data_IF_719750506920
#
_entry.id   IF_719750506920
#
_cell.length_a   1.000
_cell.length_b   1.000
_cell.length_c   1.000
_cell.angle_alpha   90.00
_cell.angle_beta   90.00
_cell.angle_gamma   90.00
#
_symmetry.space_group_name_H-M   'P 1'
#
loop_
_entity.id
_entity.type
_entity.pdbx_description
1 polymer ?
#
# COMPACT_ATOMS: atom_id res chain seq x y z
N UNK A 1 -0.47 -5.28 -16.15
CA UNK A 1 -0.83 -6.20 -15.46
C UNK A 1 -1.99 -6.04 -16.00
N UNK A 2 -2.75 -4.85 -16.52
CA UNK A 2 -4.44 -5.46 -17.00
C UNK A 2 -4.73 -5.78 -18.27
N UNK A 3 -3.55 -5.91 -19.07
CA UNK A 3 -3.66 -6.73 -20.61
C UNK A 3 -3.00 -8.20 -19.94
N UNK A 4 -2.47 -8.01 -19.35
CA UNK A 4 -1.93 -9.46 -18.84
C UNK A 4 -2.68 -10.50 -18.73
N UNK A 5 -3.58 -9.77 -17.43
CA UNK A 5 -4.98 -10.77 -16.95
C UNK A 5 -5.90 -10.25 -17.83
N UNK A 6 -5.84 -9.58 -18.83
CA UNK A 6 -7.34 -9.67 -19.82
C UNK A 6 -8.42 -8.76 -19.53
N UNK A 7 -8.07 -8.06 -18.44
CA UNK A 7 -8.98 -6.82 -18.21
C UNK A 7 -9.13 -5.68 -19.10
N UNK A 8 -8.07 -5.99 -19.53
CA UNK A 8 -8.21 -4.41 -20.91
C UNK A 8 -7.68 -5.31 -21.95
N UNK A 9 -8.38 -5.09 -23.57
CA UNK A 9 -7.84 -5.30 -24.97
C UNK A 9 -6.70 -4.65 -25.33
N UNK A 10 -5.53 -5.28 -25.73
CA UNK A 10 -4.74 -4.90 -26.58
C UNK A 10 -3.92 -5.98 -27.75
N UNK A 11 -4.98 -7.34 -28.25
CA UNK A 11 -5.31 -8.51 -29.07
C UNK A 11 -4.85 -7.67 -30.48
N UNK A 12 -4.79 -6.46 -30.94
CA UNK A 12 -4.35 -5.88 -32.33
C UNK A 12 -3.28 -5.62 -32.43
N UNK A 13 -2.22 -5.37 -30.96
CA UNK A 13 -0.69 -5.60 -30.62
C UNK A 13 -0.41 -6.65 -31.13
N UNK A 14 0.98 -6.41 -31.69
CA UNK A 14 2.07 -7.23 -32.07
C UNK A 14 2.35 -8.25 -30.26
N UNK A 15 2.28 -9.69 -30.17
CA UNK A 15 1.97 -10.17 -28.75
C UNK A 15 1.06 -10.25 -27.95
N UNK A 16 -0.04 -9.25 -28.43
CA UNK A 16 -1.62 -9.34 -27.73
C UNK A 16 -0.54 -7.54 -26.87
N UNK A 17 0.06 -6.74 -27.04
CA UNK A 17 0.40 -6.15 -26.71
C UNK A 17 1.68 -6.12 -25.48
N UNK A 18 2.09 -7.30 -25.76
CA UNK A 18 3.23 -7.44 -24.21
C UNK A 18 4.54 -7.59 -24.94
N UNK A 19 5.44 -7.02 -23.85
CA UNK A 19 6.65 -7.56 -24.14
C UNK A 19 6.92 -9.15 -23.63
N UNK A 20 8.08 -9.70 -23.84
CA UNK A 20 8.45 -11.26 -23.32
C UNK A 20 8.81 -11.47 -21.77
N UNK A 21 8.79 -9.98 -20.94
CA UNK A 21 8.75 -10.21 -19.64
C UNK A 21 7.36 -9.79 -19.04
N UNK A 22 6.08 -9.73 -19.89
CA UNK A 22 5.36 -9.98 -19.91
C UNK A 22 4.55 -8.12 -19.28
N UNK A 23 5.14 -7.36 -19.01
CA UNK A 23 4.92 -5.60 -19.20
C UNK A 23 4.66 -5.51 -20.85
N UNK A 24 3.34 -4.05 -20.61
CA UNK A 24 2.89 -4.27 -22.21
C UNK A 24 4.19 -2.98 -22.62
N UNK A 25 3.96 -3.59 -23.91
CA UNK A 25 5.16 -2.52 -24.92
C UNK A 25 4.20 -1.26 -25.66
N UNK A 26 4.82 -0.72 -26.56
CA UNK A 26 4.48 0.78 -26.76
C UNK A 26 3.59 0.82 -27.23
N UNK A 27 2.86 -0.40 -28.39
CA UNK A 27 1.51 -0.43 -29.02
C UNK A 27 0.24 -0.88 -27.88
N UNK A 28 0.54 -1.85 -26.77
CA UNK A 28 -0.41 -2.23 -25.73
C UNK A 28 -0.66 -1.40 -25.33
N UNK A 29 0.32 -0.03 -24.34
CA UNK A 29 0.07 0.95 -23.53
C UNK A 29 -0.76 2.29 -24.28
N UNK A 30 -0.49 2.12 -25.98
CA UNK A 30 -1.60 3.26 -26.31
C UNK A 30 -2.67 2.57 -26.95
N UNK A 31 -2.80 1.20 -27.36
CA UNK A 31 -4.59 0.67 -27.25
C UNK A 31 -5.36 0.65 -26.07
N UNK A 32 -4.37 0.40 -25.35
CA UNK A 32 -5.26 0.22 -23.86
C UNK A 32 -5.45 1.08 -22.89
N UNK A 33 -4.97 2.61 -23.52
CA UNK A 33 -4.79 3.56 -22.67
C UNK A 33 -6.62 4.04 -22.25
N UNK A 34 -7.54 3.92 -23.27
CA UNK A 34 -8.73 4.55 -22.41
C UNK A 34 -9.50 3.46 -21.69
N UNK A 35 -9.05 2.10 -21.97
CA UNK A 35 -9.79 1.30 -21.04
C UNK A 35 -9.48 1.28 -19.69
N UNK A 36 -7.69 1.14 -19.28
CA UNK A 36 -7.26 1.49 -17.88
C UNK A 36 -7.52 2.70 -17.83
N UNK A 37 -8.02 3.67 -18.45
CA UNK A 37 -8.58 4.83 -17.50
C UNK A 37 -9.64 4.60 -16.97
N UNK A 38 -10.76 3.76 -17.94
CA UNK A 38 -12.37 3.58 -17.75
C UNK A 38 -12.10 2.69 -16.46
N UNK A 39 -11.06 1.53 -16.62
CA UNK A 39 -11.17 0.50 -14.92
C UNK A 39 -10.43 1.27 -13.75
N UNK A 40 -9.43 2.41 -14.08
CA UNK A 40 -9.10 2.58 -12.28
C UNK A 40 -10.45 3.64 -12.38
N UNK A 41 -10.87 4.39 -13.18
CA UNK A 41 -11.93 5.56 -12.45
C UNK A 41 -13.28 4.99 -11.92
N UNK A 42 -13.48 3.41 -12.53
CA UNK A 42 -14.38 2.84 -11.74
C UNK A 42 -14.42 2.76 -10.30
N UNK A 43 -13.29 2.85 -9.80
CA UNK A 43 -13.11 2.65 -8.29
C UNK A 43 -12.98 3.74 -7.43
N UNK A 44 -13.52 5.33 -8.47
CA UNK A 44 -12.97 6.52 -7.68
C UNK A 44 -14.44 6.79 -6.74
N UNK A 45 -15.67 6.41 -6.87
CA UNK A 45 -16.69 6.48 -5.63
C UNK A 45 -16.49 6.09 -4.38
N UNK A 46 -15.45 4.54 -4.35
CA UNK A 46 -14.98 4.26 -3.42
C UNK A 46 -14.22 4.65 -2.50
N UNK A 47 -13.09 5.05 -3.32
CA UNK A 47 -11.69 5.31 -2.96
C UNK A 47 -12.38 6.79 -2.49
N UNK A 48 -12.95 7.77 -2.65
CA UNK A 48 -13.60 8.87 -1.97
C UNK A 48 -14.01 8.79 -0.70
N UNK A 49 -15.14 7.42 -0.78
CA UNK A 49 -15.89 6.94 0.37
C UNK A 49 -14.95 6.46 1.49
N UNK A 50 -13.91 5.90 1.23
CA UNK A 50 -12.73 5.33 2.12
C UNK A 50 -12.02 6.79 2.95
N UNK A 51 -11.58 7.35 1.46
CA UNK A 51 -10.78 8.71 2.02
C UNK A 51 -11.76 9.70 2.98
N UNK A 52 -12.86 9.78 2.91
CA UNK A 52 -13.24 10.75 3.70
C UNK A 52 -13.21 10.06 5.50
N UNK A 53 -13.56 8.61 5.48
CA UNK A 53 -13.96 7.89 6.59
C UNK A 53 -12.78 7.76 7.36
N UNK A 54 -11.29 7.76 6.42
CA UNK A 54 -9.81 7.27 7.14
C UNK A 54 -9.17 8.61 7.29
N UNK A 55 -9.51 9.91 6.46
CA UNK A 55 -8.61 10.97 6.40
C UNK A 55 -7.36 11.18 6.09
N UNK A 56 -7.12 9.67 5.19
CA UNK A 56 -6.49 9.97 4.08
C UNK A 56 -6.71 10.36 2.79
N UNK A 57 -5.80 11.21 2.11
CA UNK A 57 -5.66 11.65 0.96
C UNK A 57 -6.15 10.91 -0.76
N UNK A 58 -7.20 11.22 -1.40
CA UNK A 58 -8.08 9.89 -1.98
C UNK A 58 -6.98 9.53 -3.29
N UNK A 59 -6.65 11.29 -3.86
CA UNK A 59 -5.52 11.06 -4.72
C UNK A 59 -4.10 10.56 -4.58
N UNK A 60 -3.50 10.79 -3.23
CA UNK A 60 -2.82 9.53 -2.51
C UNK A 60 -2.77 7.64 -2.73
N UNK A 61 -3.91 7.71 -2.35
CA UNK A 61 -4.52 6.10 -2.48
C UNK A 61 -4.64 5.66 -3.89
N UNK A 62 -5.17 6.61 -4.40
CA UNK A 62 -4.92 6.63 -6.17
C UNK A 62 -3.77 6.15 -6.64
N UNK A 63 -2.84 7.06 -6.49
CA UNK A 63 -1.52 7.04 -7.05
C UNK A 63 -0.87 5.95 -6.58
N UNK A 64 -1.04 5.86 -5.46
CA UNK A 64 -0.27 4.55 -4.66
C UNK A 64 -1.17 2.77 -5.39
N UNK A 65 -1.99 3.18 -5.74
CA UNK A 65 -3.20 1.88 -6.44
C UNK A 65 -1.87 1.55 -7.58
N UNK A 66 -2.46 2.69 -8.47
CA UNK A 66 -1.74 2.96 -9.83
C UNK A 66 -0.61 2.62 -9.66
N UNK A 67 0.54 3.00 -9.01
CA UNK A 67 1.64 2.20 -8.75
C UNK A 67 2.44 1.00 -8.44
N UNK A 68 1.45 0.29 -7.55
CA UNK A 68 1.62 -0.61 -6.80
C UNK A 68 1.21 -1.94 -8.24
N UNK A 69 -0.05 -2.07 -8.30
CA UNK A 69 -0.61 -3.06 -9.10
C UNK A 69 -1.31 -2.26 -10.27
N UNK A 70 -0.78 -1.20 -11.21
CA UNK A 70 -1.94 -0.31 -12.28
C UNK A 70 -3.49 -0.30 -12.06
N UNK A 71 -3.97 -0.52 -10.60
CA UNK A 71 -5.36 -0.93 -10.57
C UNK A 71 -5.85 -2.69 -10.16
N UNK A 72 -5.20 -3.25 -10.46
CA UNK A 72 -5.03 -4.99 -10.31
C UNK A 72 -5.60 -5.21 -8.85
N UNK A 73 -6.64 -6.05 -8.71
CA UNK A 73 -7.18 -6.10 -6.95
C UNK A 73 -6.75 -7.77 -6.84
N UNK A 74 -5.92 -8.44 -7.94
CA UNK A 74 -5.91 -9.67 -7.49
C UNK A 74 -4.47 -10.46 -7.06
N UNK A 75 -3.80 -11.44 -7.37
CA UNK A 75 -2.86 -11.67 -7.01
C UNK A 75 -1.55 -12.13 -7.30
N UNK A 76 -0.08 -11.28 -6.71
CA UNK A 76 0.52 -11.51 -7.79
C UNK A 76 1.49 -12.66 -7.42
N UNK A 77 1.02 -13.76 -7.84
CA UNK A 77 1.70 -15.24 -7.65
C UNK A 77 3.67 -15.49 -7.24
N UNK A 78 3.62 -14.64 -7.66
CA UNK A 78 5.47 -14.66 -7.44
C UNK A 78 6.03 -13.97 -6.79
N UNK A 79 5.58 -12.87 -6.22
CA UNK A 79 5.83 -12.12 -5.44
C UNK A 79 5.09 -12.02 -4.01
N UNK A 80 4.13 -12.90 -3.81
CA UNK A 80 3.04 -13.40 -2.31
C UNK A 80 2.22 -12.38 -2.20
N UNK A 81 2.13 -11.17 -2.53
CA UNK A 81 1.22 -9.61 -2.62
C UNK A 81 -0.09 -10.00 -3.44
N UNK A 82 -0.78 -9.06 -2.43
CA UNK A 82 -2.06 -9.27 -2.98
C UNK A 82 -2.71 -7.88 -2.78
N UNK A 83 -3.43 -8.16 -4.01
CA UNK A 83 -4.38 -6.77 -4.25
C UNK A 83 -4.38 -5.71 -4.63
N UNK A 84 -4.73 -4.54 -4.23
CA UNK A 84 -4.64 -3.01 -5.22
C UNK A 84 -2.77 -2.70 -4.75
N UNK A 85 -2.82 -2.60 -3.18
CA UNK A 85 -1.84 -2.04 -2.82
C UNK A 85 -0.72 -2.88 -2.10
N UNK A 86 -0.96 -4.45 -3.29
CA UNK A 86 0.46 -5.28 -2.89
C UNK A 86 0.81 -5.56 -1.75
N UNK A 87 -0.62 -5.88 -0.95
CA UNK A 87 -0.23 -6.65 0.62
C UNK A 87 1.00 -8.08 0.57
N UNK A 88 1.95 -7.33 1.54
CA UNK A 88 2.26 -8.94 1.86
C UNK A 88 2.38 -9.02 3.38
N UNK A 89 3.28 -10.02 3.57
CA UNK A 89 2.95 -10.64 5.09
C UNK A 89 3.43 -9.45 6.22
N UNK A 90 4.82 -8.77 5.50
CA UNK A 90 5.41 -7.76 6.47
C UNK A 90 4.16 -6.64 6.33
N UNK A 91 3.52 -6.44 5.37
CA UNK A 91 2.18 -5.57 5.22
C UNK A 91 1.34 -5.81 6.27
N UNK A 92 0.92 -7.10 6.38
CA UNK A 92 0.17 -6.86 7.01
C UNK A 92 -0.10 -7.26 8.39
N UNK A 93 1.35 -7.85 8.87
CA UNK A 93 1.74 -7.78 10.25
C UNK A 93 1.85 -6.02 11.02
N UNK A 94 2.53 -5.63 9.60
CA UNK A 94 2.18 -3.81 10.07
C UNK A 94 0.52 -2.94 10.14
N UNK A 95 -0.10 -3.77 9.29
CA UNK A 95 -1.75 -3.18 9.79
C UNK A 95 -2.16 -3.52 11.55
N UNK A 96 -1.94 -5.18 11.51
CA UNK A 96 -2.11 -6.08 12.44
C UNK A 96 -1.82 -5.64 13.98
N UNK A 97 -0.35 -4.67 13.99
CA UNK A 97 0.51 -4.19 15.19
C UNK A 97 0.12 -2.65 15.59
N UNK A 98 0.35 -1.95 13.98
CA UNK A 98 0.33 -0.53 14.48
C UNK A 98 -1.20 0.11 14.14
N UNK A 99 -2.52 -0.73 14.17
CA UNK A 99 -3.91 0.01 13.99
C UNK A 99 -4.46 -1.00 14.99
N UNK A 100 -4.68 -0.33 16.00
CA UNK A 100 -5.32 -1.07 17.21
C UNK A 100 -6.90 -0.95 16.48
N UNK A 101 -7.45 -0.39 16.12
CA UNK A 101 -8.78 -0.10 16.05
C UNK A 101 -9.19 -1.23 15.34
N UNK A 102 -8.07 -1.17 13.52
CA UNK A 102 -8.57 -2.39 12.82
C UNK A 102 -8.24 -3.72 13.27
N UNK A 103 -7.06 -4.35 14.04
CA UNK A 103 -7.07 -5.26 14.58
C UNK A 103 -8.32 -5.64 15.87
N UNK A 104 -8.66 -4.35 16.57
CA UNK A 104 -9.45 -5.27 17.37
C UNK A 104 -11.28 -5.66 16.81
N UNK A 105 -11.50 -5.13 15.90
CA UNK A 105 -12.50 -5.33 14.75
C UNK A 105 -12.33 -6.30 13.96
N UNK A 106 -11.43 -6.73 13.67
CA UNK A 106 -11.11 -8.39 12.08
C UNK A 106 -10.71 -9.28 12.95
N UNK A 107 -9.83 -9.06 14.16
CA UNK A 107 -9.28 -10.17 14.92
C UNK A 107 -10.44 -11.01 15.50
N UNK A 108 -11.52 -10.81 16.14
CA UNK A 108 -12.78 -11.70 16.55
C UNK A 108 -13.89 -12.24 15.24
N UNK A 109 -13.46 -11.58 14.23
CA UNK A 109 -13.99 -12.42 13.20
C UNK A 109 -13.38 -13.95 13.04
N UNK A 110 -12.23 -13.70 13.22
CA UNK A 110 -11.18 -15.23 12.68
C UNK A 110 -10.91 -15.91 14.34
N UNK A 111 -10.47 -15.08 14.97
CA UNK A 111 -10.38 -16.23 16.51
C UNK A 111 -11.22 -15.48 17.17
N UNK A 112 -11.24 -16.19 18.72
CA UNK A 112 -11.47 -15.88 20.08
C UNK A 112 -11.63 -14.22 20.65
N UNK A 113 -12.48 -14.12 21.00
CA UNK A 113 -12.41 -12.87 21.66
C UNK A 113 -11.62 -12.89 22.81
N UNK A 114 -11.61 -13.98 23.74
CA UNK A 114 -10.42 -13.60 24.89
C UNK A 114 -8.72 -13.68 24.56
N UNK A 115 -8.90 -14.75 22.88
CA UNK A 115 -7.41 -14.50 22.41
C UNK A 115 -7.26 -13.29 21.90
N UNK A 116 -7.98 -12.44 21.11
CA UNK A 116 -7.69 -11.19 20.51
C UNK A 116 -7.11 -10.42 21.57
N UNK A 117 -7.98 -10.16 23.03
CA UNK A 117 -7.61 -9.00 24.04
C UNK A 117 -6.58 -8.70 24.46
N UNK A 118 -5.23 -10.24 23.96
CA UNK A 118 -3.71 -9.66 24.62
C UNK A 118 -3.07 -8.87 23.63
N UNK A 119 -3.77 -8.44 22.28
CA UNK A 119 -3.26 -7.93 21.07
C UNK A 119 -1.80 -8.25 20.52
N UNK A 120 -1.91 -8.06 19.11
CA UNK A 120 -1.48 -8.77 18.17
C UNK A 120 -0.30 -9.45 18.64
N UNK A 121 0.40 -9.09 19.17
CA UNK A 121 2.01 -8.44 19.80
C UNK A 121 2.25 -10.52 20.25
N UNK A 122 0.75 -10.26 21.45
CA UNK A 122 1.23 -11.48 21.91
C UNK A 122 0.48 -13.05 21.58
N UNK A 123 -0.50 -13.03 20.92
CA UNK A 123 -1.21 -13.97 20.25
C UNK A 123 -0.37 -15.10 19.85
N UNK A 124 0.52 -14.97 20.00
CA UNK A 124 1.37 -16.06 19.38
C UNK A 124 1.90 -16.47 17.95
N UNK A 125 2.47 -17.28 16.76
CA UNK A 125 2.55 -17.13 15.97
C UNK A 125 1.72 -17.85 14.94
N UNK A 126 1.30 -18.64 15.65
CA UNK A 126 -0.35 -19.03 15.10
C UNK A 126 -1.09 -18.73 14.95
N UNK A 127 -1.68 -17.70 15.74
CA UNK A 127 -2.57 -17.03 15.66
C UNK A 127 -2.56 -15.98 14.33
N UNK A 128 -1.25 -15.24 14.75
CA UNK A 128 -0.47 -14.41 14.03
C UNK A 128 -0.58 -14.49 12.26
N UNK A 129 0.06 -15.72 12.07
CA UNK A 129 -0.40 -16.19 11.27
C UNK A 129 -1.77 -16.46 10.27
N UNK A 130 -2.80 -17.00 10.91
CA UNK A 130 -3.82 -16.99 10.75
C UNK A 130 -4.58 -15.84 10.45
N UNK A 131 -4.39 -14.52 11.13
CA UNK A 131 -4.57 -13.36 10.79
C UNK A 131 -4.40 -12.53 9.50
N UNK A 132 -2.88 -12.97 9.05
CA UNK A 132 -2.19 -12.46 7.73
C UNK A 132 -2.69 -13.38 6.82
N UNK A 133 -3.12 -14.94 7.09
CA UNK A 133 -3.86 -15.49 5.48
C UNK A 133 -5.35 -14.96 5.37
N UNK A 134 -5.61 -14.49 6.68
CA UNK A 134 -7.06 -13.89 6.49
C UNK A 134 -7.17 -12.73 6.02
N UNK A 135 -6.25 -11.65 5.95
CA UNK A 135 -5.98 -10.27 5.60
C UNK A 135 -5.85 -10.82 3.81
N UNK A 136 -4.54 -11.73 3.92
CA UNK A 136 -4.48 -12.28 2.44
C UNK A 136 -5.20 -12.34 1.44
N UNK A 137 -6.44 -13.16 2.27
CA UNK A 137 -7.85 -13.46 1.12
C UNK A 137 -8.88 -12.65 1.49
N UNK A 138 -8.66 -11.73 2.16
CA UNK A 138 -9.38 -10.71 2.19
C UNK A 138 -9.15 -9.16 1.21
N UNK A 139 -7.92 -9.42 0.99
CA UNK A 139 -7.31 -8.31 -0.08
C UNK A 139 -7.18 -8.73 -1.83
N UNK A 140 -7.40 -10.17 -1.61
CA UNK A 140 -7.81 -10.81 -2.94
C UNK A 140 -9.20 -11.06 -3.66
N UNK A 141 -9.16 -10.17 -4.79
CA UNK A 141 -10.38 -10.50 -5.75
C UNK A 141 -10.34 -10.89 -6.74
N UNK A 142 -9.51 -11.99 -7.00
CA UNK A 142 -9.77 -12.99 -7.86
C UNK A 142 -10.46 -13.51 -8.01
N UNK A 143 -11.22 -14.17 -9.08
CA UNK A 143 -12.54 -14.54 -9.24
C UNK A 143 -12.59 -15.21 -10.44
N UNK A 144 -12.46 -16.89 -10.25
CA UNK A 144 -12.37 -17.33 -11.68
C UNK A 144 -13.53 -17.36 -12.53
N UNK A 145 -14.78 -17.37 -12.44
CA UNK A 145 -15.79 -17.43 -12.61
C UNK A 145 -16.72 -15.82 -12.82
N UNK A 146 -15.88 -15.06 -12.31
CA UNK A 146 -16.31 -13.74 -12.75
C UNK A 146 -15.96 -13.38 -14.44
N UNK A 147 -16.78 -12.49 -15.06
CA UNK A 147 -16.78 -11.99 -16.49
C UNK A 147 -14.95 -11.63 -16.59
N UNK A 148 -14.52 -10.87 -15.61
CA UNK A 148 -13.10 -10.33 -16.10
C UNK A 148 -11.87 -11.06 -15.12
N UNK A 149 -12.85 -12.26 -14.37
CA UNK A 149 -11.42 -12.86 -13.85
C UNK A 149 -11.36 -12.20 -12.11
N UNK A 150 -12.30 -11.30 -12.16
CA UNK A 150 -12.59 -10.38 -10.72
C UNK A 150 -13.63 -10.11 -10.72
N UNK A 151 -14.03 -10.12 -8.71
CA UNK A 151 -14.93 -9.92 -8.36
C UNK A 151 -15.05 -8.48 -7.82
N UNK A 152 -15.90 -7.68 -8.60
CA UNK A 152 -15.71 -5.88 -8.53
C UNK A 152 -16.51 -5.69 -6.91
N UNK A 153 -17.01 -6.71 -6.63
CA UNK A 153 -17.44 -5.85 -4.82
C UNK A 153 -16.57 -6.17 -3.88
N UNK A 154 -16.18 -7.41 -4.06
CA UNK A 154 -14.93 -7.68 -3.03
C UNK A 154 -13.72 -6.59 -3.50
N UNK A 155 -13.08 -5.91 -4.42
CA UNK A 155 -11.98 -4.95 -5.17
C UNK A 155 -13.17 -4.10 -4.18
N UNK A 156 -13.74 -3.66 -4.51
CA UNK A 156 -14.39 -2.07 -3.34
C UNK A 156 -13.87 -2.32 -1.76
N UNK A 157 -14.03 -3.62 -1.76
CA UNK A 157 -14.06 -3.95 -0.01
C UNK A 157 -12.39 -4.06 0.22
N UNK A 158 -11.28 -4.63 -0.71
CA UNK A 158 -9.97 -4.32 -0.42
C UNK A 158 -9.54 -3.35 -0.66
N UNK A 159 -9.97 -2.01 -0.80
CA UNK A 159 -9.37 -0.66 -0.54
C UNK A 159 -9.84 -0.25 0.47
N UNK A 160 -10.72 -0.46 1.77
CA UNK A 160 -10.78 -0.45 2.56
C UNK A 160 -9.87 -0.99 3.70
N UNK A 161 -9.46 -2.52 3.27
CA UNK A 161 -8.05 -2.58 4.24
C UNK A 161 -6.60 -2.20 3.53
N UNK A 162 -6.83 -1.44 2.16
CA UNK A 162 -5.28 -0.77 1.99
C UNK A 162 -5.69 0.81 2.62
N UNK A 163 -6.32 1.22 3.08
CA UNK A 163 -6.17 2.19 3.93
C UNK A 163 -6.34 2.10 5.07
N UNK A 164 -6.73 1.24 5.72
CA UNK A 164 -6.27 0.46 7.13
C UNK A 164 -4.85 0.35 7.26
N UNK A 165 -3.98 -0.75 6.05
CA UNK A 165 -2.79 -0.26 5.98
C UNK A 165 -2.15 0.70 5.96
N UNK A 166 -2.07 1.96 5.02
CA UNK A 166 -1.87 3.56 4.65
C UNK A 166 -1.52 3.93 6.09
N UNK A 167 -2.78 3.53 6.82
CA UNK A 167 -2.96 4.47 8.31
C UNK A 167 -1.78 3.54 9.38
N UNK A 168 -2.27 2.57 9.26
CA UNK A 168 -1.25 1.39 10.26
C UNK A 168 0.21 2.04 9.66
N UNK A 169 0.94 2.37 9.06
CA UNK A 169 1.85 2.68 8.24
C UNK A 169 1.70 4.25 8.68
N UNK A 170 1.14 5.12 8.62
CA UNK A 170 1.17 6.78 8.99
C UNK A 170 1.40 6.57 10.71
N UNK A 171 0.79 5.78 11.59
CA UNK A 171 0.57 6.09 13.04
C UNK A 171 2.42 5.41 13.21
N UNK A 172 3.15 4.09 12.95
CA UNK A 172 4.05 3.81 13.04
C UNK A 172 5.28 4.62 12.26
N UNK A 173 5.05 5.82 11.54
CA UNK A 173 6.26 6.55 11.03
C UNK A 173 5.69 7.97 12.37
N UNK A 174 4.24 8.07 12.59
CA UNK A 174 4.30 8.95 13.93
C UNK A 174 5.49 8.63 15.04
N UNK A 175 5.18 7.35 15.31
CA UNK A 175 6.04 6.50 16.57
C UNK A 175 7.56 6.76 16.14
N UNK A 176 8.07 6.81 14.76
CA UNK A 176 9.85 6.55 14.75
C UNK A 176 9.64 8.32 14.58
N UNK A 177 9.03 9.01 14.36
CA UNK A 177 9.72 11.06 14.76
C UNK A 177 9.52 10.75 15.71
N UNK A 178 8.84 10.52 16.58
CA UNK A 178 8.47 10.92 18.40
C UNK A 178 9.77 10.18 18.87
N UNK A 179 10.29 8.75 19.08
CA UNK A 179 11.37 8.20 19.20
C UNK A 179 12.74 8.74 19.09
N UNK A 180 12.64 9.37 17.63
CA UNK A 180 13.74 10.30 17.19
C UNK A 180 14.09 11.58 17.62
N UNK A 181 12.84 11.95 17.66
CA UNK A 181 12.83 13.51 18.31
C UNK A 181 12.58 13.97 19.84
N UNK A 182 11.61 13.31 20.15
CA UNK A 182 11.06 13.51 21.35
C UNK A 182 9.98 14.34 21.57
N UNK A 183 9.46 14.84 20.20
CA UNK A 183 8.65 15.68 19.80
C UNK A 183 7.32 14.94 18.91
N UNK A 184 6.34 15.51 19.41
CA UNK A 184 5.23 15.33 18.20
C UNK A 184 5.45 15.27 16.80
N UNK A 185 5.27 14.20 15.87
CA UNK A 185 5.07 14.59 14.28
C UNK A 185 5.28 15.97 13.52
N UNK A 186 3.81 16.54 13.74
CA UNK A 186 3.49 17.93 13.34
C UNK A 186 4.06 18.59 14.15
N UNK A 187 4.80 18.77 14.94
CA UNK A 187 5.83 19.63 15.25
C UNK A 187 6.73 19.94 14.32
N UNK A 188 7.45 18.56 13.87
CA UNK A 188 8.67 18.47 13.38
C UNK A 188 8.63 18.41 11.98
N UNK A 189 7.55 18.21 11.27
CA UNK A 189 7.46 18.65 10.20
C UNK A 189 5.75 18.50 9.33
N UNK A 190 5.62 19.54 8.38
CA UNK A 190 5.01 19.48 7.38
C UNK A 190 4.01 18.47 7.26
N UNK A 191 2.97 18.67 6.75
CA UNK A 191 1.33 17.66 6.71
C UNK A 191 2.01 16.79 5.53
N UNK A 192 2.57 17.29 4.16
CA UNK A 192 3.25 16.74 3.22
C UNK A 192 3.78 15.44 3.20
N UNK A 193 5.26 16.63 3.68
CA UNK A 193 6.60 15.62 4.30
C UNK A 193 6.19 14.17 5.34
N UNK A 194 4.97 14.31 6.24
CA UNK A 194 4.61 13.33 6.88
C UNK A 194 4.03 12.26 6.02
N UNK A 195 3.15 12.37 4.91
CA UNK A 195 2.64 11.65 3.74
C UNK A 195 3.64 10.99 3.17
N UNK A 196 4.74 11.91 2.91
CA UNK A 196 6.32 11.13 1.98
C UNK A 196 6.93 10.57 3.04
N UNK A 197 6.95 10.50 4.32
CA UNK A 197 7.42 9.52 5.60
C UNK A 197 6.80 8.34 5.57
N UNK A 198 5.70 8.45 5.23
CA UNK A 198 4.43 7.14 5.20
C UNK A 198 4.76 6.29 4.22
N UNK A 199 4.64 7.27 3.38
CA UNK A 199 5.40 6.14 1.87
C UNK A 199 6.19 5.76 1.92
N UNK A 200 7.80 6.12 2.37
CA UNK A 200 8.54 5.51 2.72
C UNK A 200 8.52 4.57 3.65
N UNK A 201 7.80 4.42 4.72
CA UNK A 201 7.60 3.08 5.88
C UNK A 201 7.09 2.42 4.75
N UNK A 202 5.61 2.62 3.93
CA UNK A 202 5.19 1.35 3.30
C UNK A 202 5.95 0.56 2.38
N UNK A 203 6.79 1.52 1.71
CA UNK A 203 7.66 1.06 0.23
C UNK A 203 8.35 0.49 1.24
N UNK A 204 9.55 0.84 1.47
CA UNK A 204 11.57 0.60 2.13
C UNK A 204 11.20 0.16 3.49
N UNK A 205 10.23 0.09 4.45
CA UNK A 205 9.92 -0.40 5.43
C UNK A 205 10.63 0.66 6.61
N UNK A 206 10.17 0.64 7.87
CA UNK A 206 10.35 1.12 8.93
C UNK A 206 11.90 1.42 9.26
N UNK A 207 13.01 0.55 9.16
CA UNK A 207 14.18 1.01 9.00
C UNK A 207 14.91 1.80 7.86
N UNK A 208 14.22 1.61 7.23
CA UNK A 208 14.91 2.75 6.16
C UNK A 208 14.81 4.53 6.42
N UNK A 209 13.14 4.30 7.14
CA UNK A 209 12.68 5.79 7.68
C UNK A 209 13.16 6.04 9.33
N UNK A 210 13.50 4.93 9.81
CA UNK A 210 14.00 5.42 11.03
C UNK A 210 15.75 5.51 10.78
N UNK A 211 16.57 5.35 9.66
CA UNK A 211 17.95 5.19 10.21
C UNK A 211 18.19 6.82 9.14
N UNK A 212 17.14 7.13 8.14
CA UNK A 212 17.39 8.23 7.30
C UNK A 212 17.23 9.41 8.58
N UNK A 213 15.96 9.20 9.63
CA UNK A 213 15.64 10.28 10.61
C UNK A 213 16.79 9.99 11.42
N UNK A 214 17.83 9.15 11.99
CA UNK A 214 18.75 8.83 12.87
C UNK A 214 19.97 9.70 12.70
N UNK A 215 20.03 9.70 11.18
CA UNK A 215 21.41 10.45 10.16
C UNK A 215 21.27 11.88 10.59
N UNK A 216 19.88 12.02 9.81
CA UNK A 216 20.05 13.82 9.99
C UNK A 216 19.97 14.38 11.73
N UNK A 217 19.56 13.49 12.96
CA UNK A 217 20.20 13.60 14.12
C UNK A 217 20.84 14.19 14.24
N UNK A 218 22.02 13.26 14.33
CA UNK A 218 23.09 13.18 14.30
C UNK A 218 23.85 14.10 13.90
N UNK A 219 23.62 14.90 12.50
CA UNK A 219 24.35 16.10 11.61
C UNK A 219 23.19 17.28 12.49
N UNK A 220 22.19 17.14 12.89
CA UNK A 220 21.18 18.46 13.67
C UNK A 220 20.78 19.11 12.62
N UNK A 221 20.28 18.44 11.44
CA UNK A 221 19.47 18.97 9.97
C UNK A 221 17.93 18.83 10.42
N UNK A 222 17.10 20.10 10.14
CA UNK A 222 16.15 19.80 10.22
C UNK A 222 15.04 18.23 9.13
N UNK A 223 14.27 17.88 9.97
CA UNK A 223 13.29 17.06 9.49
C UNK A 223 12.28 17.10 8.13
N UNK A 224 12.80 17.85 7.31
CA UNK A 224 11.97 18.08 5.88
C UNK A 224 12.00 16.73 5.00
N UNK A 225 11.19 16.77 3.69
CA UNK A 225 11.71 15.98 2.81
C UNK A 225 12.76 15.91 2.33
N UNK A 226 13.43 16.95 1.50
CA UNK A 226 14.28 17.16 1.16
C UNK A 226 15.53 16.62 1.86
N UNK A 227 16.14 16.95 3.54
CA UNK A 227 16.61 16.57 4.07
C UNK A 227 16.75 14.75 3.91
N UNK A 228 15.59 14.37 4.09
CA UNK A 228 15.09 12.60 4.33
C UNK A 228 15.54 12.32 2.94
N UNK A 229 14.99 12.57 1.54
CA UNK A 229 15.43 12.18 0.79
C UNK A 229 16.82 12.14 0.13
N UNK A 230 17.58 12.88 0.56
CA UNK A 230 18.99 13.12 0.94
C UNK A 230 19.88 12.02 1.37
N UNK A 231 19.25 11.31 2.21
CA UNK A 231 19.54 10.09 3.08
C UNK A 231 19.22 9.02 2.23
N UNK A 232 18.03 9.05 2.17
CA UNK A 232 17.22 7.43 1.73
C UNK A 232 17.81 7.21 -0.15
N UNK A 233 18.33 8.47 -0.46
CA UNK A 233 19.40 7.88 -1.83
C UNK A 233 20.23 6.99 -1.58
N UNK A 234 21.29 6.82 -0.15
CA UNK A 234 22.50 6.26 -0.12
C UNK A 234 21.71 5.04 1.08
N UNK A 235 20.73 5.25 1.80
CA UNK A 235 20.85 4.37 2.74
C UNK A 235 19.80 3.21 2.20
N UNK A 236 18.69 3.66 1.51
CA UNK A 236 17.60 2.76 0.37
C UNK A 236 17.01 3.71 -0.81
N UNK A 237 18.19 3.12 -2.18
CA UNK A 237 18.34 3.52 -3.34
C UNK A 237 16.63 2.87 -4.20
N UNK A 238 16.47 4.07 -4.74
CA UNK A 238 15.23 4.49 -5.23
C UNK A 238 13.62 3.94 -4.72
N UNK A 239 13.65 4.40 -2.96
CA UNK A 239 12.72 5.15 -2.56
C UNK A 239 12.43 6.63 -2.51
N UNK A 240 13.05 7.63 -2.61
CA UNK A 240 12.63 8.52 -3.68
C UNK A 240 12.15 8.59 -4.86
N UNK A 241 12.89 7.73 -5.73
CA UNK A 241 11.61 7.94 -6.90
C UNK A 241 10.06 7.37 -6.96
N UNK A 242 10.35 6.47 -5.93
CA UNK A 242 9.04 5.55 -5.95
C UNK A 242 8.02 6.96 -4.78
N UNK A 243 8.43 7.60 -4.13
CA UNK A 243 7.42 8.69 -3.28
C UNK A 243 7.70 9.78 -3.98
N UNK A 244 7.87 10.20 -4.43
CA UNK A 244 7.78 11.14 -5.79
C UNK A 244 7.22 10.93 -7.07
N UNK A 245 6.75 9.74 -7.54
CA UNK A 245 5.93 9.05 -8.58
C UNK A 245 4.29 8.93 -7.45
N UNK A 246 4.67 9.02 -6.29
CA UNK A 246 3.10 8.42 -5.64
C UNK A 246 2.39 10.10 -4.92
N UNK A 247 3.52 10.50 -4.60
CA UNK A 247 3.15 11.82 -3.72
C UNK A 247 2.87 12.90 -5.57
N UNK A 248 2.69 12.72 -6.16
CA UNK A 248 2.43 13.79 -6.92
C UNK A 248 1.06 14.69 -7.11
N UNK A 249 1.24 15.48 -7.32
CA UNK A 249 -0.20 16.15 -7.11
C UNK A 249 -1.06 16.13 -8.82
#
# INVERSE_FOLDING_TARGET
RLIANQVVDASECPSGGLESNGYANICGLEVARSEVIFWQNQFDGELFTVANETSIPAQLMKNLFAQESQFWPGVFKDANEFGFGQLTEKGADTVLLWNDTFYNQFCPIILATDTCSVGYALIGEENQNLLRGALAVGSNADCADCPTGIDLSHANFTIEIFAQSIKANCVQTGQIISNHTGQPPGSMSIYEDLWRYTLVNYHAGPGCLSDSIRELRKSNQALNWGNVAGKLNTLCPGTVEYVDKVAKD
#
